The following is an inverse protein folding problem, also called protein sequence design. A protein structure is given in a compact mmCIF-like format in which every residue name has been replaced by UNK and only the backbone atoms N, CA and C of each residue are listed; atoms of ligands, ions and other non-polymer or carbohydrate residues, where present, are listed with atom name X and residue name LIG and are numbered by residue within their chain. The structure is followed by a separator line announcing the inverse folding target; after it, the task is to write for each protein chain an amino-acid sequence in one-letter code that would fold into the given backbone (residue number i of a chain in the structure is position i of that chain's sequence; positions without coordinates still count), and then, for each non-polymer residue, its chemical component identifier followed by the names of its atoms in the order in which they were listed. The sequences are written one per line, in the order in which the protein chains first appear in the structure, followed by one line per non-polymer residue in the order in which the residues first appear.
data_IF_512023744403
#
_entry.id   IF_512023744403
#
_cell.length_a   1.000
_cell.length_b   1.000
_cell.length_c   1.000
_cell.angle_alpha   90.00
_cell.angle_beta   90.00
_cell.angle_gamma   90.00
#
_symmetry.space_group_name_H-M   'P 1'
#
loop_
_entity.id
_entity.type
_entity.pdbx_description
1 polymer ?
#
# COMPACT_ATOMS: atom_id res chain seq x y z
N UNK A 1 42.64 -40.85 -47.57
CA UNK A 1 41.57 -40.11 -48.26
C UNK A 1 40.51 -40.02 -46.92
N UNK A 2 39.72 -38.56 -47.41
CA UNK A 2 39.45 -37.73 -46.55
C UNK A 2 38.41 -37.94 -45.91
N UNK A 3 38.50 -37.70 -44.20
CA UNK A 3 38.01 -37.33 -43.07
C UNK A 3 37.53 -36.00 -42.67
N UNK A 4 36.40 -35.49 -43.16
CA UNK A 4 35.97 -34.77 -42.35
C UNK A 4 34.57 -34.20 -41.92
N UNK A 5 34.29 -34.46 -40.84
CA UNK A 5 32.51 -34.28 -40.57
C UNK A 5 32.72 -33.21 -40.05
N UNK A 6 32.24 -31.80 -40.36
CA UNK A 6 32.00 -30.58 -39.77
C UNK A 6 31.18 -30.83 -38.36
N UNK A 7 31.56 -30.82 -37.24
CA UNK A 7 30.86 -30.72 -36.37
C UNK A 7 30.78 -29.43 -36.03
N UNK A 8 29.34 -28.62 -36.69
CA UNK A 8 29.47 -26.92 -36.58
C UNK A 8 28.64 -27.17 -34.85
N UNK A 9 29.65 -26.49 -33.64
CA UNK A 9 29.44 -26.34 -32.72
C UNK A 9 28.49 -25.52 -32.94
N UNK A 10 27.23 -25.11 -32.52
CA UNK A 10 26.52 -24.25 -32.18
C UNK A 10 26.81 -23.77 -30.59
N UNK A 11 27.46 -22.32 -30.29
CA UNK A 11 27.51 -22.03 -29.00
C UNK A 11 26.44 -21.11 -28.58
N UNK A 12 25.34 -21.87 -28.00
CA UNK A 12 24.34 -21.34 -27.84
C UNK A 12 24.53 -20.53 -26.62
N UNK A 13 24.85 -19.21 -26.92
CA UNK A 13 25.31 -17.83 -25.65
C UNK A 13 23.78 -17.49 -24.91
N UNK A 14 23.21 -18.51 -24.01
CA UNK A 14 22.89 -18.39 -22.59
C UNK A 14 23.14 -16.99 -22.67
N UNK A 15 22.12 -16.13 -23.19
CA UNK A 15 22.10 -14.56 -22.48
C UNK A 15 21.01 -15.15 -21.14
N UNK A 16 21.83 -15.24 -20.09
CA UNK A 16 20.61 -14.55 -18.86
C UNK A 16 19.64 -13.87 -19.42
N UNK A 17 18.36 -14.62 -20.10
CA UNK A 17 17.47 -13.33 -20.21
C UNK A 17 17.25 -12.46 -18.25
N UNK A 18 18.06 -11.40 -18.07
CA UNK A 18 17.70 -10.26 -17.15
C UNK A 18 16.05 -10.04 -17.40
N UNK A 19 15.34 -10.68 -17.85
CA UNK A 19 14.33 -10.14 -17.24
C UNK A 19 14.40 -9.56 -15.64
N UNK A 20 14.45 -8.30 -15.83
CA UNK A 20 14.65 -7.47 -14.90
C UNK A 20 13.30 -7.12 -15.18
N UNK A 21 12.77 -7.83 -14.21
CA UNK A 21 11.18 -6.96 -13.97
C UNK A 21 11.35 -6.00 -13.39
N UNK A 22 11.29 -4.78 -13.88
CA UNK A 22 11.33 -3.52 -13.21
C UNK A 22 10.68 -3.26 -12.22
N UNK A 23 11.39 -3.43 -11.36
CA UNK A 23 10.62 -3.17 -9.85
C UNK A 23 9.33 -2.52 -9.48
N UNK A 24 8.18 -2.84 -9.77
CA UNK A 24 7.01 -1.96 -9.79
C UNK A 24 7.01 -0.82 -8.83
N UNK A 25 8.00 -1.03 -7.98
CA UNK A 25 7.92 0.47 -7.30
C UNK A 25 8.80 1.40 -7.42
N UNK A 26 9.67 1.58 -8.11
CA UNK A 26 10.79 2.06 -8.94
C UNK A 26 9.98 3.53 -9.48
N UNK A 27 9.06 3.13 -10.04
CA UNK A 27 8.28 3.86 -10.97
C UNK A 27 6.88 4.69 -9.75
N UNK A 28 6.60 4.35 -8.77
CA UNK A 28 6.26 4.65 -7.72
C UNK A 28 6.53 5.92 -6.82
N UNK A 29 5.49 6.86 -6.55
CA UNK A 29 6.24 8.06 -5.19
C UNK A 29 6.20 7.54 -3.92
N UNK A 30 6.97 8.45 -3.32
CA UNK A 30 6.71 8.37 -1.93
C UNK A 30 5.76 7.94 -1.20
N UNK A 31 4.71 9.30 -1.93
CA UNK A 31 3.06 8.91 -1.01
C UNK A 31 2.54 7.63 -1.41
N UNK A 32 2.76 7.17 -2.51
CA UNK A 32 1.90 6.06 -3.35
C UNK A 32 2.50 4.72 -2.56
N UNK A 33 4.08 4.57 -2.33
CA UNK A 33 4.25 3.21 -1.44
C UNK A 33 3.96 3.53 -0.36
N UNK A 34 3.95 4.71 0.88
CA UNK A 34 3.55 5.39 2.03
C UNK A 34 1.91 4.87 1.93
N UNK A 35 1.06 5.34 0.67
CA UNK A 35 0.04 4.63 0.78
C UNK A 35 -0.60 3.42 1.01
N UNK A 36 0.41 2.60 0.00
CA UNK A 36 0.31 1.12 -0.19
C UNK A 36 0.45 0.36 1.27
N UNK A 37 1.99 0.87 1.97
CA UNK A 37 2.01 0.45 3.61
C UNK A 37 0.92 0.57 4.18
N UNK A 38 0.35 1.56 4.56
CA UNK A 38 -0.73 2.22 5.23
C UNK A 38 -2.19 1.42 4.70
N UNK A 39 -2.69 1.32 3.42
CA UNK A 39 -3.92 0.86 2.97
C UNK A 39 -3.87 -0.41 2.23
N UNK A 40 -3.16 -0.65 1.97
CA UNK A 40 -2.31 -1.72 0.26
C UNK A 40 -3.28 -1.17 -0.45
N UNK A 41 -3.21 0.04 -0.66
CA UNK A 41 -3.77 0.71 -2.21
C UNK A 41 -2.75 0.95 -2.87
N UNK A 42 -3.54 0.23 -4.58
CA UNK A 42 -2.72 0.39 -5.74
C UNK A 42 -3.83 0.74 -6.79
N UNK A 43 -3.48 1.41 -7.73
CA UNK A 43 -4.30 1.65 -8.91
C UNK A 43 -4.50 0.26 -9.37
N UNK A 44 -6.33 0.05 -9.38
CA UNK A 44 -6.65 -1.26 -9.74
C UNK A 44 -8.06 -1.63 -9.61
N UNK A 45 -8.72 -2.31 -10.37
CA UNK A 45 -10.00 -2.97 -10.56
C UNK A 45 -9.88 -4.09 -9.99
N UNK A 46 -11.21 -4.28 -9.57
CA UNK A 46 -11.93 -6.00 -9.00
C UNK A 46 -13.26 -5.90 -9.02
N UNK A 47 -13.39 -7.00 -9.30
CA UNK A 47 -15.09 -7.43 -9.38
C UNK A 47 -15.31 -7.75 -7.76
N UNK A 48 -16.69 -7.39 -7.94
CA UNK A 48 -17.59 -7.85 -6.43
C UNK A 48 -18.81 -8.04 -6.73
N UNK A 49 -19.25 -8.91 -5.35
CA UNK A 49 -20.75 -9.19 -5.23
C UNK A 49 -21.66 -8.15 -6.25
N UNK A 50 -22.30 -8.01 -7.33
CA UNK A 50 -23.18 -6.80 -7.46
C UNK A 50 -22.45 -5.97 -8.16
N UNK A 51 -21.46 -5.65 -8.39
CA UNK A 51 -20.60 -4.60 -9.30
C UNK A 51 -19.30 -4.64 -9.38
N UNK A 52 -18.23 -3.68 -9.56
CA UNK A 52 -17.03 -3.69 -9.33
C UNK A 52 -16.82 -2.60 -8.86
N UNK A 53 -15.35 -2.81 -7.80
CA UNK A 53 -14.87 -2.06 -7.24
C UNK A 53 -13.65 -1.61 -7.84
N UNK A 54 -12.84 -0.12 -7.44
CA UNK A 54 -11.66 0.74 -8.84
C UNK A 54 -11.05 1.50 -6.90
N UNK A 55 -9.59 1.49 -7.37
CA UNK A 55 -8.74 2.12 -6.79
C UNK A 55 -8.24 3.03 -7.84
N UNK A 56 -8.02 4.13 -8.27
CA UNK A 56 -8.02 5.48 -9.07
C UNK A 56 -7.23 6.62 -8.30
N UNK A 57 -5.81 6.45 -9.07
CA UNK A 57 -4.82 8.41 -8.78
C UNK A 57 -6.09 8.97 -9.47
N UNK A 58 -6.21 10.20 -8.17
CA UNK A 58 -6.77 11.30 -8.85
C UNK A 58 -6.20 12.54 -9.48
N UNK A 59 -4.61 12.69 -8.19
CA UNK A 59 -3.81 13.67 -8.43
C UNK A 59 -3.19 12.95 -8.04
N UNK A 60 -1.03 13.02 -7.96
CA UNK A 60 -0.02 12.67 -7.69
C UNK A 60 0.54 13.56 -7.18
N UNK A 61 0.36 14.48 -6.83
CA UNK A 61 1.23 15.85 -5.67
C UNK A 61 -0.13 16.76 -5.37
N UNK A 62 -0.32 16.91 -4.02
CA UNK A 62 0.14 16.19 -2.76
C UNK A 62 -1.07 14.23 -3.35
N UNK A 63 -0.57 13.65 -3.29
CA UNK A 63 -1.05 11.95 -4.01
C UNK A 63 -2.69 12.19 -3.40
N UNK A 64 -3.41 12.14 -4.32
CA UNK A 64 -4.82 11.82 -3.72
C UNK A 64 -5.37 10.56 -4.68
N UNK A 65 -6.34 9.75 -4.12
CA UNK A 65 -7.09 8.42 -4.53
C UNK A 65 -8.12 8.15 -4.09
N UNK A 66 -9.03 7.63 -4.59
CA UNK A 66 -10.28 7.78 -4.41
C UNK A 66 -10.28 6.02 -5.02
N UNK A 67 -11.72 5.35 -3.65
CA UNK A 67 -11.87 4.35 -3.49
C UNK A 67 -13.64 4.37 -4.31
N UNK A 68 -13.62 3.98 -5.84
CA UNK A 68 -14.66 3.85 -5.90
C UNK A 68 -15.67 2.29 -6.38
N UNK A 69 -17.27 2.66 -5.81
CA UNK A 69 -17.69 1.31 -6.49
C UNK A 69 -18.74 1.83 -8.06
N UNK A 70 -19.00 0.73 -8.40
CA UNK A 70 -19.64 0.68 -9.96
C UNK A 70 -20.54 -0.27 -9.95
N UNK A 71 -21.96 0.07 -9.58
CA UNK A 71 -23.11 -1.21 -10.99
C UNK A 71 -23.54 -0.62 -11.92
N UNK A 72 -24.28 -1.65 -12.65
CA UNK A 72 -25.40 -1.06 -13.62
C UNK A 72 -25.95 0.02 -13.82
N UNK A 73 -26.17 0.38 -12.42
CA UNK A 73 -27.27 2.03 -12.73
C UNK A 73 -26.01 3.11 -12.35
N UNK A 74 -24.79 2.94 -11.64
CA UNK A 74 -23.97 4.59 -11.44
C UNK A 74 -22.83 3.88 -10.74
N UNK A 75 -21.65 4.87 -11.14
CA UNK A 75 -20.51 4.99 -10.23
C UNK A 75 -20.91 6.05 -9.33
N UNK A 76 -20.04 5.62 -7.94
CA UNK A 76 -20.25 6.31 -6.50
C UNK A 76 -18.81 6.46 -6.10
N UNK A 77 -18.42 7.43 -5.23
CA UNK A 77 -16.94 7.43 -4.47
C UNK A 77 -17.38 6.91 -2.87
N UNK A 78 -16.53 5.83 -2.79
CA UNK A 78 -16.97 5.56 -0.98
C UNK A 78 -15.97 6.35 -0.32
N UNK A 79 -14.20 6.44 -0.71
CA UNK A 79 -13.61 6.85 -0.04
C UNK A 79 -12.68 8.26 -0.89
N UNK A 80 -12.10 8.72 -0.26
CA UNK A 80 -10.91 9.87 -0.68
C UNK A 80 -9.60 9.69 0.44
N UNK A 81 -8.44 9.07 -0.39
CA UNK A 81 -7.60 9.20 0.55
C UNK A 81 -6.70 10.23 -0.14
N UNK A 82 -6.00 11.44 0.77
CA UNK A 82 -4.85 12.05 0.77
C UNK A 82 -3.74 11.95 1.07
N UNK A 83 -2.80 11.45 0.72
CA UNK A 83 -1.31 11.32 0.98
C UNK A 83 -0.17 12.19 1.27
N UNK A 84 0.56 12.78 1.40
CA UNK A 84 1.27 14.20 1.41
C UNK A 84 2.57 13.93 2.17
N UNK A 85 3.88 13.45 2.14
CA UNK A 85 5.57 13.87 2.35
C UNK A 85 5.58 15.07 3.17
N UNK A 86 5.87 14.96 4.60
CA UNK A 86 6.39 16.05 4.80
C UNK A 86 7.70 16.05 4.70
N UNK A 87 8.25 14.87 5.10
CA UNK A 87 9.69 14.49 5.18
C UNK A 87 10.18 13.20 4.71
N UNK A 88 11.37 12.44 4.24
CA UNK A 88 11.59 10.96 3.48
C UNK A 88 10.80 9.92 4.79
N UNK A 89 10.67 10.77 5.72
CA UNK A 89 9.80 9.37 7.11
C UNK A 89 8.41 9.72 7.19
N UNK A 90 8.22 11.31 7.30
CA UNK A 90 7.25 11.54 8.09
C UNK A 90 6.01 11.99 6.68
N UNK A 91 4.84 11.43 7.02
CA UNK A 91 3.69 11.51 6.11
C UNK A 91 2.19 12.03 6.47
N UNK A 92 1.43 12.50 6.24
CA UNK A 92 0.46 13.15 6.72
C UNK A 92 -0.82 12.49 5.70
N UNK A 93 -1.71 11.80 6.13
CA UNK A 93 -2.91 11.30 5.56
C UNK A 93 -3.59 11.60 5.94
N UNK A 94 -4.74 11.83 5.07
CA UNK A 94 -6.49 12.40 5.03
C UNK A 94 -7.28 11.22 4.97
N UNK A 95 -8.35 10.70 5.23
CA UNK A 95 -9.23 9.99 4.73
C UNK A 95 -10.42 11.07 4.72
N UNK A 96 -10.95 10.92 3.84
CA UNK A 96 -12.75 11.44 3.85
C UNK A 96 -13.33 10.24 3.15
N UNK A 97 -14.73 10.11 4.05
CA UNK A 97 -15.50 9.07 3.36
C UNK A 97 -16.62 10.43 2.60
N UNK A 98 -17.08 9.56 1.42
CA UNK A 98 -17.94 10.61 0.34
C UNK A 98 -19.41 10.24 0.46
N UNK A 99 -19.80 9.05 1.16
CA UNK A 99 -20.82 8.40 1.16
C UNK A 99 -21.29 8.14 2.72
N UNK A 100 -21.02 8.84 3.64
CA UNK A 100 -20.88 8.25 5.25
C UNK A 100 -21.70 7.27 5.67
N UNK A 101 -20.69 6.01 5.01
CA UNK A 101 -20.51 5.06 5.80
C UNK A 101 -20.12 5.02 7.22
N UNK A 102 -20.45 4.09 8.00
CA UNK A 102 -20.23 3.96 9.34
C UNK A 102 -18.76 3.10 9.89
N UNK A 103 -18.66 2.55 8.31
CA UNK A 103 -17.42 1.51 8.03
C UNK A 103 -16.11 2.41 8.06
N UNK A 104 -16.33 3.57 7.19
CA UNK A 104 -15.13 4.30 7.05
C UNK A 104 -14.60 5.96 8.20
N UNK A 105 -13.58 5.59 9.02
CA UNK A 105 -13.44 6.48 10.14
C UNK A 105 -12.45 7.76 9.96
N UNK A 106 -12.91 8.63 8.75
CA UNK A 106 -13.04 10.21 8.91
C UNK A 106 -11.56 10.70 9.81
N UNK A 107 -10.39 10.84 9.18
CA UNK A 107 -9.61 11.78 9.98
C UNK A 107 -8.30 12.27 8.93
N UNK A 108 -7.51 12.79 10.08
CA UNK A 108 -6.01 13.20 9.81
C UNK A 108 -5.24 12.63 10.45
N UNK A 109 -4.10 11.84 10.10
CA UNK A 109 -2.82 11.19 10.56
C UNK A 109 -2.03 11.58 10.42
N UNK A 110 -0.86 12.26 11.39
CA UNK A 110 0.62 12.02 11.07
C UNK A 110 1.36 10.99 11.57
N UNK A 111 1.99 10.21 10.19
CA UNK A 111 2.66 9.58 10.28
C UNK A 111 4.27 9.14 10.43
N UNK A 112 4.92 8.94 11.25
CA UNK A 112 6.22 9.04 11.83
C UNK A 112 6.81 7.49 11.38
N UNK A 113 7.48 7.12 10.12
CA UNK A 113 8.15 5.43 9.56
C UNK A 113 9.47 5.80 9.79
N UNK A 114 9.92 6.71 10.93
CA UNK A 114 11.52 7.01 10.82
C UNK A 114 11.66 5.51 12.11
N UNK A 115 10.75 4.80 12.81
CA UNK A 115 11.26 3.64 13.50
C UNK A 115 10.73 2.66 12.67
N UNK A 116 10.31 2.33 11.70
CA UNK A 116 9.75 1.21 10.57
C UNK A 116 10.45 0.21 10.67
N UNK A 117 10.54 -0.98 11.45
CA UNK A 117 11.40 -2.59 11.19
C UNK A 117 10.52 -3.14 10.23
N UNK A 118 9.26 -3.06 10.15
CA UNK A 118 8.14 -4.13 9.57
C UNK A 118 6.57 -4.34 9.45
N UNK A 119 6.22 -4.36 8.54
CA UNK A 119 4.76 -4.45 8.82
C UNK A 119 4.31 -5.83 8.52
N UNK A 120 3.05 -6.26 9.55
CA UNK A 120 2.74 -7.90 9.54
C UNK A 120 1.15 -6.92 8.90
N UNK A 121 0.65 -7.99 8.69
CA UNK A 121 -1.02 -8.59 8.27
C UNK A 121 -1.25 -8.85 8.74
N UNK A 122 -2.70 -9.00 9.31
CA UNK A 122 -3.58 -10.08 9.83
C UNK A 122 -4.70 -9.83 9.82
N UNK A 123 -5.63 -11.36 9.57
CA UNK A 123 -6.91 -11.54 9.41
C UNK A 123 -7.58 -11.81 10.68
N UNK A 124 -8.47 -10.53 10.60
CA UNK A 124 -9.10 -10.66 11.95
C UNK A 124 -10.61 -11.65 11.46
N UNK A 125 -11.50 -12.22 12.82
CA UNK A 125 -12.56 -13.15 12.40
C UNK A 125 -13.43 -12.82 11.95
N UNK A 126 -13.64 -11.87 11.18
CA UNK A 126 -14.25 -10.91 9.85
C UNK A 126 -14.24 -10.84 8.66
N UNK A 127 -12.79 -11.60 8.33
CA UNK A 127 -12.41 -11.33 7.24
C UNK A 127 -11.45 -10.04 6.77
N UNK A 128 -11.41 -8.98 7.28
CA UNK A 128 -10.82 -7.92 7.60
C UNK A 128 -9.48 -8.40 7.70
N UNK A 129 -8.74 -7.46 7.02
CA UNK A 129 -6.98 -7.46 6.99
C UNK A 129 -6.61 -5.86 8.01
N UNK A 130 -5.67 -5.97 8.61
CA UNK A 130 -5.32 -5.20 9.17
C UNK A 130 -3.73 -5.46 9.56
N UNK A 131 -2.93 -3.60 9.56
CA UNK A 131 -1.41 -3.85 9.18
C UNK A 131 -1.47 -3.12 10.38
N UNK A 132 0.00 -3.76 11.03
CA UNK A 132 0.44 -3.41 12.30
C UNK A 132 1.65 -3.01 11.63
N UNK A 133 2.50 -2.00 11.69
CA UNK A 133 3.80 -1.31 11.87
C UNK A 133 4.34 -1.03 12.73
N UNK A 134 5.41 -2.09 12.90
CA UNK A 134 6.18 -2.16 13.94
C UNK A 134 7.53 -0.98 14.04
N UNK A 135 7.12 -0.03 14.79
CA UNK A 135 7.73 0.93 15.34
C UNK A 135 7.82 2.45 14.77
N UNK A 136 6.68 2.17 13.57
CA UNK A 136 6.07 3.38 13.22
C UNK A 136 5.55 4.39 14.41
N UNK A 137 5.73 5.43 13.96
CA UNK A 137 4.28 6.21 15.16
C UNK A 137 3.69 6.79 14.10
N UNK A 138 2.23 7.42 14.89
CA UNK A 138 0.88 6.85 14.27
C UNK A 138 0.62 8.03 15.20
N UNK A 139 -0.40 9.04 14.63
CA UNK A 139 -0.60 9.96 15.72
C UNK A 139 -2.33 10.43 14.76
N UNK A 140 -3.44 10.14 15.74
CA UNK A 140 -4.68 11.13 14.71
C UNK A 140 -4.58 12.55 15.04
N UNK A 141 -4.42 13.60 14.09
CA UNK A 141 -4.19 15.06 14.07
C UNK A 141 -5.70 15.78 14.18
N UNK A 142 -6.48 14.97 13.38
CA UNK A 142 -7.92 15.50 13.03
C UNK A 142 -8.87 14.09 12.93
N UNK A 143 -10.18 14.56 13.79
CA UNK A 143 -11.29 13.57 13.22
C UNK A 143 -12.70 13.77 13.85
N UNK A 144 -14.16 13.71 12.96
CA UNK A 144 -14.84 13.46 13.87
C UNK A 144 -15.32 12.42 15.30
N UNK A 145 -16.21 13.34 16.08
CA UNK A 145 -16.55 12.63 17.25
C UNK A 145 -15.15 12.02 17.99
N UNK A 146 -14.25 12.67 18.48
CA UNK A 146 -13.43 11.87 19.86
C UNK A 146 -12.39 10.97 19.17
N UNK A 147 -12.36 10.77 18.08
CA UNK A 147 -12.08 9.30 17.51
C UNK A 147 -10.79 9.57 17.57
N UNK A 148 -10.02 10.65 17.50
CA UNK A 148 -8.74 11.15 17.59
C UNK A 148 -8.21 10.93 19.53
N UNK A 149 -9.14 11.21 19.80
CA UNK A 149 -9.22 11.16 21.64
C UNK A 149 -8.89 9.45 22.08
N UNK A 150 -9.72 8.78 21.68
CA UNK A 150 -9.57 7.53 21.17
C UNK A 150 -8.16 6.51 20.73
N UNK A 151 -8.19 7.41 19.47
CA UNK A 151 -6.90 6.78 18.71
C UNK A 151 -5.76 6.69 19.45
N UNK A 152 -5.69 8.12 19.69
CA UNK A 152 -3.98 8.24 20.91
C UNK A 152 -3.67 7.95 21.94
N UNK A 153 -5.49 7.65 22.67
CA UNK A 153 -5.21 6.87 24.35
C UNK A 153 -4.63 5.48 23.96
N UNK A 154 -4.69 4.90 23.05
CA UNK A 154 -4.65 3.54 22.82
C UNK A 154 -3.67 3.07 21.63
N UNK A 155 -2.76 4.10 21.49
CA UNK A 155 -1.55 4.23 20.88
C UNK A 155 -0.11 3.68 21.58
N UNK A 156 -0.26 3.41 22.63
CA UNK A 156 0.92 2.99 23.82
C UNK A 156 1.55 1.53 23.57
N UNK A 157 1.49 0.96 22.55
CA UNK A 157 1.92 -0.51 22.60
C UNK A 157 1.40 -1.32 21.41
N UNK A 158 0.93 -1.03 20.56
CA UNK A 158 0.66 -2.09 19.38
C UNK A 158 0.89 -1.02 18.07
N UNK A 159 1.48 -1.00 17.24
CA UNK A 159 1.24 -0.62 15.65
C UNK A 159 0.60 -0.57 14.74
N UNK A 160 -0.62 -1.04 15.10
CA UNK A 160 -2.03 -1.29 14.74
C UNK A 160 -2.14 0.12 14.00
N UNK A 161 -2.19 -0.26 12.78
CA UNK A 161 -3.42 0.48 11.91
C UNK A 161 -4.80 0.33 11.85
N UNK A 162 -5.57 1.06 12.45
CA UNK A 162 -6.68 1.06 12.44
C UNK A 162 -8.07 1.03 11.54
N UNK A 163 -7.31 1.63 10.35
CA UNK A 163 -8.16 1.15 8.63
C UNK A 163 -7.70 -0.17 8.41
N UNK A 164 -8.84 -0.43 7.39
CA UNK A 164 -8.72 -1.42 7.18
C UNK A 164 -7.51 -1.56 5.43
N UNK A 165 -6.48 -2.83 5.60
CA UNK A 165 -5.54 -2.73 4.98
C UNK A 165 -6.17 -3.65 3.80
N UNK A 166 -6.14 -3.26 2.49
CA UNK A 166 -6.68 -4.31 1.07
C UNK A 166 -8.21 -4.25 1.11
N UNK A 167 -9.19 -3.90 0.30
CA UNK A 167 -10.62 -4.02 -0.12
C UNK A 167 -10.79 -5.24 -0.96
N UNK A 168 -9.83 -6.28 -0.57
CA UNK A 168 -9.34 -7.00 -2.11
C UNK A 168 -10.01 -8.64 -0.89
N UNK A 169 -10.44 -9.44 -1.58
CA UNK A 169 -10.06 -10.90 -0.69
C UNK A 169 -9.20 -11.87 -1.50
N UNK A 170 -7.77 -11.53 -0.82
CA UNK A 170 -6.65 -12.22 -1.49
C UNK A 170 -6.47 -12.97 -0.07
N UNK A 171 -5.20 -14.04 -0.68
CA UNK A 171 -4.95 -14.81 0.35
C UNK A 171 -3.35 -13.86 0.99
N UNK A 172 -3.93 -13.83 2.65
CA UNK A 172 -3.19 -13.21 3.31
C UNK A 172 -1.36 -13.22 2.89
N UNK A 173 -0.64 -14.45 3.17
CA UNK A 173 0.73 -14.94 2.58
C UNK A 173 1.06 -13.69 1.47
N UNK A 174 0.62 -13.79 0.22
CA UNK A 174 1.72 -13.04 -0.93
C UNK A 174 1.39 -11.52 -0.59
N UNK A 175 0.54 -11.25 -0.09
CA UNK A 175 0.78 -9.87 0.07
C UNK A 175 1.64 -9.44 1.11
N UNK A 176 1.87 -10.40 2.72
CA UNK A 176 2.70 -10.22 3.61
C UNK A 176 4.01 -10.19 2.24
N UNK A 177 4.26 -10.84 1.52
CA UNK A 177 5.63 -11.07 0.28
C UNK A 177 5.85 -9.72 -0.10
N UNK A 178 4.54 -9.42 -0.74
CA UNK A 178 4.84 -7.74 -1.24
C UNK A 178 4.83 -6.92 -0.54
N UNK A 179 4.52 -6.63 0.73
CA UNK A 179 4.28 -5.83 1.96
C UNK A 179 5.99 -5.61 2.57
N UNK A 180 6.76 -7.26 2.29
CA UNK A 180 8.39 -7.32 2.96
C UNK A 180 9.03 -6.16 1.97
N UNK A 181 8.79 -6.87 0.91
CA UNK A 181 9.43 -5.77 -0.32
C UNK A 181 9.04 -4.51 -0.08
N UNK A 182 7.87 -4.31 0.07
CA UNK A 182 7.85 -2.41 0.03
C UNK A 182 8.33 -1.92 1.32
N UNK A 183 8.39 -2.36 2.17
CA UNK A 183 8.81 -1.88 3.52
C UNK A 183 10.66 -1.82 3.20
N UNK A 184 11.18 -3.04 2.68
CA UNK A 184 12.34 -2.90 2.15
C UNK A 184 13.29 -2.03 1.27
N UNK A 185 11.94 -1.85 -0.02
CA UNK A 185 12.36 -0.58 -0.75
C UNK A 185 12.04 0.66 0.04
N UNK A 186 11.19 0.94 0.63
CA UNK A 186 10.77 2.24 0.90
C UNK A 186 12.00 2.70 2.74
N UNK A 187 12.88 1.38 2.80
CA UNK A 187 14.04 2.01 4.04
C UNK A 187 15.12 2.12 2.91
N UNK A 188 15.21 1.67 2.20
CA UNK A 188 16.47 2.15 1.24
C UNK A 188 16.35 3.23 0.61
N UNK A 189 15.38 3.40 -0.30
CA UNK A 189 15.32 4.84 -1.46
C UNK A 189 14.52 5.58 -0.63
N UNK A 190 13.32 5.49 0.35
CA UNK A 190 12.56 6.83 1.00
C UNK A 190 13.14 7.58 2.02
N UNK A 191 12.75 6.46 3.06
CA UNK A 191 12.75 7.10 4.71
C UNK A 191 14.57 6.19 5.09
N UNK A 192 15.41 6.81 4.41
CA UNK A 192 17.00 6.51 4.68
C UNK A 192 17.37 6.56 6.25
N UNK A 193 17.62 5.67 6.85
CA UNK A 193 18.43 6.20 7.84
C UNK A 193 19.06 7.54 8.22
N UNK A 194 18.85 7.93 8.97
CA UNK A 194 19.88 9.63 9.20
C UNK A 194 21.52 8.58 9.70
N UNK A 195 22.43 8.82 8.48
CA UNK A 195 23.64 8.08 8.95
C UNK A 195 24.53 9.34 10.33
#
# INVERSE_FOLDING_TARGET
MKSKLLAAALAASILPACSSEANSLEDKSPEEIAAYILFGMEEDQWEVTGGTMMMAVRNAKPLHMVLAAQNKAARFDLVETAVNMSDGCRFTTTVKDTTRSPDFKRGTFAVDFSGLSAVRLDTVSNGKVFAYLDGAKIQCVDSDEGFCEFFNADTAVTGEWRWRYDFREHETESRQAQMDETVTYFKANICKPST
#
